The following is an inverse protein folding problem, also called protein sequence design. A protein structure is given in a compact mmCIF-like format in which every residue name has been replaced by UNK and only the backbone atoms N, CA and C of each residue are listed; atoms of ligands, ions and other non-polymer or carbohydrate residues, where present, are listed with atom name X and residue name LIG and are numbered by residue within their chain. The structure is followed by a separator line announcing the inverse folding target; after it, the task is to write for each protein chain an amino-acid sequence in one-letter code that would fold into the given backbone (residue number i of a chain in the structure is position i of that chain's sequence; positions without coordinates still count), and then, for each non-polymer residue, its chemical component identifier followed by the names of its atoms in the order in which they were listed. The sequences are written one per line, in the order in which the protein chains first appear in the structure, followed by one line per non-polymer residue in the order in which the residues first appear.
data_IF_797808374207
#
_entry.id   IF_797808374207
#
_cell.length_a   1.000
_cell.length_b   1.000
_cell.length_c   1.000
_cell.angle_alpha   90.00
_cell.angle_beta   90.00
_cell.angle_gamma   90.00
#
_symmetry.space_group_name_H-M   'P 1'
#
loop_
_entity.id
_entity.type
_entity.pdbx_description
1 polymer ?
#
# COMPACT_ATOMS: atom_id res chain seq x y z
N UNK A 1 -32.12 40.32 -1.18
CA UNK A 1 -31.64 39.35 -0.96
C UNK A 1 -32.11 38.17 -2.19
N UNK A 2 -30.91 37.84 -3.01
CA UNK A 2 -31.81 37.56 -4.32
C UNK A 2 -31.52 36.10 -4.31
N UNK A 3 -32.77 34.95 -4.88
CA UNK A 3 -32.62 34.18 -5.11
C UNK A 3 -31.90 33.33 -5.71
N UNK A 4 -31.12 33.58 -6.60
CA UNK A 4 -29.94 33.67 -7.44
C UNK A 4 -28.84 33.22 -6.17
N UNK A 5 -28.33 33.87 -5.12
CA UNK A 5 -27.01 33.65 -4.15
C UNK A 5 -27.43 32.12 -3.75
N UNK A 6 -28.78 31.82 -3.36
CA UNK A 6 -28.83 30.81 -2.75
C UNK A 6 -28.76 29.93 -3.69
N UNK A 7 -28.99 29.58 -5.01
CA UNK A 7 -28.91 28.59 -6.33
C UNK A 7 -27.18 28.46 -6.22
N UNK A 8 -26.09 29.31 -5.96
CA UNK A 8 -25.15 29.47 -6.47
C UNK A 8 -24.46 28.88 -5.11
N UNK A 9 -25.22 29.08 -4.06
CA UNK A 9 -24.59 27.79 -3.11
C UNK A 9 -24.75 26.49 -2.58
N UNK A 10 -25.95 26.29 -2.69
CA UNK A 10 -26.09 24.85 -3.10
C UNK A 10 -25.46 24.52 -3.98
N UNK A 11 -25.04 24.71 -5.21
CA UNK A 11 -24.42 24.30 -6.71
C UNK A 11 -22.96 23.94 -5.95
N UNK A 12 -22.80 25.02 -5.19
CA UNK A 12 -20.93 24.98 -4.84
C UNK A 12 -21.34 23.75 -3.58
N UNK A 13 -21.95 23.60 -2.93
CA UNK A 13 -22.30 22.38 -1.66
C UNK A 13 -22.47 21.32 -2.04
N UNK A 14 -23.25 20.83 -3.13
CA UNK A 14 -23.41 19.70 -3.86
C UNK A 14 -22.03 19.16 -4.69
N UNK A 15 -21.42 20.27 -5.27
CA UNK A 15 -19.98 20.34 -6.04
C UNK A 15 -19.28 19.27 -5.06
N UNK A 16 -19.01 19.61 -3.80
CA UNK A 16 -18.17 19.68 -2.63
C UNK A 16 -18.12 18.51 -1.82
N UNK A 17 -19.37 17.88 -1.94
CA UNK A 17 -20.27 16.76 -1.29
C UNK A 17 -19.72 15.52 -2.30
N UNK A 18 -20.01 15.61 -3.23
CA UNK A 18 -19.70 14.65 -4.25
C UNK A 18 -18.07 14.45 -4.45
N UNK A 19 -17.01 15.38 -4.65
CA UNK A 19 -15.81 15.02 -4.28
C UNK A 19 -15.27 14.60 -3.20
N UNK A 20 -15.86 15.00 -2.04
CA UNK A 20 -15.76 14.26 -0.76
C UNK A 20 -16.26 12.40 -0.40
N UNK A 21 -17.18 12.49 -1.19
CA UNK A 21 -17.68 10.96 -1.27
C UNK A 21 -17.13 10.22 -2.36
N UNK A 22 -16.23 10.78 -3.13
CA UNK A 22 -15.99 9.71 -4.40
C UNK A 22 -14.84 9.42 -4.28
N UNK A 23 -14.38 9.52 -3.25
CA UNK A 23 -12.48 8.89 -2.68
C UNK A 23 -12.33 7.23 -2.47
N UNK A 24 -13.60 6.51 -1.66
CA UNK A 24 -13.86 5.71 -0.84
C UNK A 24 -12.93 4.26 -1.88
N UNK A 25 -13.33 4.18 -3.46
CA UNK A 25 -13.27 2.69 -4.05
C UNK A 25 -12.01 2.48 -4.72
N UNK A 26 -10.54 3.94 -4.81
CA UNK A 26 -9.54 3.57 -4.89
C UNK A 26 -8.68 2.91 -3.97
N UNK A 27 -8.77 3.41 -2.60
CA UNK A 27 -7.66 3.45 -1.97
C UNK A 27 -7.70 1.90 -1.40
N UNK A 28 -8.70 0.95 -1.39
CA UNK A 28 -8.62 -0.63 -1.15
C UNK A 28 -7.51 -1.39 -2.17
N UNK A 29 -7.57 -1.01 -3.33
CA UNK A 29 -6.66 -1.88 -4.52
C UNK A 29 -5.06 -1.03 -4.07
N UNK A 30 -5.13 -0.05 -4.29
CA UNK A 30 -3.12 0.28 -4.12
C UNK A 30 -3.06 0.11 -2.44
N UNK A 31 -3.38 0.43 -2.00
CA UNK A 31 -3.30 -0.31 0.03
C UNK A 31 -3.11 -1.65 -0.16
N UNK A 32 -3.71 -2.44 -0.81
CA UNK A 32 -3.48 -4.34 -0.84
C UNK A 32 -2.77 -3.84 -1.55
N UNK A 33 -1.98 -3.28 -2.34
CA UNK A 33 -0.86 -3.37 -3.28
C UNK A 33 0.50 -3.50 -2.71
N UNK A 34 0.55 -2.13 -1.97
CA UNK A 34 1.38 -1.74 -0.92
C UNK A 34 1.56 -2.33 0.48
N UNK A 35 1.09 -2.67 0.89
CA UNK A 35 0.93 -3.35 2.15
C UNK A 35 1.57 -5.16 1.38
N UNK A 36 0.97 -6.03 0.60
CA UNK A 36 1.65 -6.84 -0.03
C UNK A 36 3.28 -6.48 0.05
N UNK A 37 3.62 -5.91 -1.23
CA UNK A 37 5.20 -5.35 -1.28
C UNK A 37 5.74 -5.02 -0.30
N UNK A 38 5.14 -3.97 1.03
CA UNK A 38 5.90 -4.11 2.35
C UNK A 38 6.36 -5.33 3.07
N UNK A 39 5.03 -6.28 2.86
CA UNK A 39 5.34 -7.18 3.44
C UNK A 39 6.51 -8.10 3.24
N UNK A 40 6.61 -8.42 2.04
CA UNK A 40 7.73 -9.31 0.61
C UNK A 40 9.31 -8.58 1.45
N UNK A 41 9.06 -7.48 1.28
CA UNK A 41 10.21 -6.23 1.41
C UNK A 41 11.02 -6.77 2.94
N UNK A 42 9.78 -6.45 3.82
CA UNK A 42 9.96 -7.32 5.42
C UNK A 42 10.33 -8.45 5.84
N UNK A 43 10.02 -9.03 4.90
CA UNK A 43 10.75 -10.68 5.25
C UNK A 43 11.50 -10.83 4.58
N UNK A 44 12.45 -10.48 3.17
CA UNK A 44 13.42 -10.08 2.64
C UNK A 44 14.38 -9.18 3.64
N UNK A 45 13.77 -8.56 4.23
CA UNK A 45 15.00 -7.60 4.86
C UNK A 45 15.46 -8.58 6.65
N UNK A 46 14.51 -9.09 7.27
CA UNK A 46 14.63 -9.99 8.29
C UNK A 46 15.87 -11.04 7.92
N UNK A 47 15.50 -11.71 6.73
CA UNK A 47 16.54 -13.08 6.11
C UNK A 47 17.53 -12.14 5.18
N UNK A 48 18.01 -11.30 5.07
CA UNK A 48 19.12 -10.50 5.42
C UNK A 48 19.96 -10.01 6.49
N UNK A 49 19.11 -9.46 7.68
CA UNK A 49 19.20 -9.53 8.71
C UNK A 49 19.80 -10.81 9.21
N UNK A 50 19.30 -11.88 8.94
CA UNK A 50 19.71 -13.09 9.79
C UNK A 50 21.05 -13.49 9.22
N UNK A 51 21.13 -13.05 7.58
CA UNK A 51 22.40 -13.66 7.26
C UNK A 51 23.87 -12.87 7.53
N UNK A 52 23.05 -11.70 7.63
CA UNK A 52 24.52 -10.37 8.21
C UNK A 52 25.18 -11.03 9.67
N UNK A 53 24.06 -11.30 10.76
CA UNK A 53 24.69 -11.96 11.88
C UNK A 53 24.86 -13.21 12.34
N UNK A 54 24.42 -14.04 11.36
CA UNK A 54 24.34 -15.40 11.70
C UNK A 54 24.88 -16.22 10.21
N UNK A 55 25.56 -15.39 9.66
CA UNK A 55 25.64 -16.59 8.17
C UNK A 55 24.80 -16.64 7.37
N UNK A 56 24.99 -17.36 6.08
CA UNK A 56 24.26 -17.66 5.10
C UNK A 56 23.51 -19.22 5.43
N UNK A 57 24.39 -20.04 6.46
CA UNK A 57 24.13 -21.30 6.90
C UNK A 57 22.92 -21.45 7.98
N UNK A 58 22.74 -19.98 8.63
CA UNK A 58 21.63 -19.96 9.31
C UNK A 58 20.03 -19.78 9.04
N UNK A 59 19.66 -20.03 7.47
CA UNK A 59 18.72 -20.15 6.77
C UNK A 59 18.56 -21.44 6.89
N UNK A 60 17.52 -21.67 7.24
CA UNK A 60 16.23 -22.96 6.85
C UNK A 60 15.99 -23.37 5.43
N UNK A 61 16.07 -24.50 5.05
CA UNK A 61 16.02 -24.71 3.28
C UNK A 61 14.60 -23.65 3.29
N UNK A 62 13.70 -23.84 3.75
CA UNK A 62 12.38 -23.13 2.94
C UNK A 62 12.85 -21.41 3.76
N UNK A 63 13.29 -20.88 3.79
CA UNK A 63 14.01 -19.75 4.41
C UNK A 63 15.40 -19.35 3.20
N UNK A 64 15.90 -20.32 2.61
CA UNK A 64 16.57 -19.93 1.42
C UNK A 64 15.81 -20.19 0.34
N UNK A 65 14.49 -20.78 0.01
CA UNK A 65 13.84 -20.68 -0.50
C UNK A 65 13.18 -19.25 -0.93
N UNK A 66 12.47 -18.63 0.41
CA UNK A 66 12.15 -17.73 0.24
C UNK A 66 12.63 -16.84 -0.08
N UNK A 67 14.10 -16.50 0.08
CA UNK A 67 15.11 -15.73 -0.07
C UNK A 67 15.56 -15.21 -1.67
N UNK A 68 15.42 -16.79 -2.13
CA UNK A 68 15.67 -16.33 -3.74
C UNK A 68 14.42 -16.15 -4.57
N UNK A 69 13.39 -16.33 -3.94
CA UNK A 69 12.13 -15.96 -4.83
C UNK A 69 11.51 -14.41 -4.16
N UNK A 70 12.28 -13.77 -3.39
CA UNK A 70 12.54 -12.54 -2.94
C UNK A 70 13.36 -11.73 -3.53
N UNK A 71 14.30 -12.32 -3.89
CA UNK A 71 15.52 -11.46 -4.24
C UNK A 71 15.43 -11.37 -6.02
N UNK A 72 14.33 -11.90 -6.79
CA UNK A 72 14.18 -11.75 -8.19
C UNK A 72 15.02 -12.68 -9.19
N UNK A 73 16.16 -13.65 -8.29
CA UNK A 73 17.01 -14.13 -8.89
C UNK A 73 15.58 -15.56 -9.59
N UNK A 74 15.51 -15.13 -10.80
CA UNK A 74 15.03 -15.97 -12.15
C UNK A 74 15.92 -16.10 -13.22
#
# INVERSE_FOLDING_TARGET
MSIFGILILIGIGAYLYKIYFSNNSYETKDERYNAARNKRQQELDRLLDKIANQGMDSLSEQERRRLDELSGNR
#
